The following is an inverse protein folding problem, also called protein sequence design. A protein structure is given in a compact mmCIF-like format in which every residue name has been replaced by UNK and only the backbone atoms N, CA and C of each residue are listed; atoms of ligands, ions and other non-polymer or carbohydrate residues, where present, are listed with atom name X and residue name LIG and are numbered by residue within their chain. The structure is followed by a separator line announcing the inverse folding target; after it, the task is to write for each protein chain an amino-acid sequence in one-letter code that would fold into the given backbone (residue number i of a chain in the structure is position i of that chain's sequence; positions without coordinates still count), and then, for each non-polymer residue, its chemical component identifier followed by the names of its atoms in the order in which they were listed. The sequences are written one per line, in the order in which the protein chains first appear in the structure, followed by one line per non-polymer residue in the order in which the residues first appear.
data_IF_990827458388
#
_entry.id   IF_990827458388
#
_cell.length_a   1.000
_cell.length_b   1.000
_cell.length_c   1.000
_cell.angle_alpha   90.00
_cell.angle_beta   90.00
_cell.angle_gamma   90.00
#
_symmetry.space_group_name_H-M   'P 1'
#
loop_
_entity.id
_entity.type
_entity.pdbx_description
1 polymer ?
#
# COMPACT_ATOMS: atom_id res chain seq x y z
N UNK A 1 1.01 -7.47 -57.74
CA UNK A 1 0.74 -6.35 -56.88
C UNK A 1 0.74 -7.02 -55.19
N UNK A 2 1.38 -7.49 -54.77
CA UNK A 2 1.09 -8.06 -53.25
C UNK A 2 1.18 -6.97 -52.27
N UNK A 3 -0.08 -6.52 -51.98
CA UNK A 3 -0.31 -5.56 -50.96
C UNK A 3 0.27 -6.22 -49.20
N UNK A 4 1.24 -5.46 -49.45
CA UNK A 4 1.45 -5.76 -47.89
C UNK A 4 0.51 -5.49 -46.55
N UNK A 5 0.01 -6.41 -46.25
CA UNK A 5 -0.74 -5.82 -45.11
C UNK A 5 0.07 -5.50 -43.69
N UNK A 6 0.13 -4.02 -43.34
CA UNK A 6 0.81 -3.92 -42.09
C UNK A 6 -0.33 -3.45 -41.45
N UNK A 7 0.16 -4.53 -40.22
CA UNK A 7 -0.35 -4.56 -39.13
C UNK A 7 0.21 -3.37 -38.18
N UNK A 8 -0.90 -1.87 -37.88
CA UNK A 8 0.05 -1.37 -37.66
C UNK A 8 -0.41 -1.87 -35.59
N UNK A 9 0.96 -2.43 -35.07
CA UNK A 9 0.74 -3.24 -33.91
C UNK A 9 1.06 -1.76 -33.08
N UNK A 10 -0.29 -1.51 -32.20
CA UNK A 10 -0.23 -0.14 -31.62
C UNK A 10 0.56 -0.08 -30.84
N UNK A 11 1.60 0.22 -29.96
CA UNK A 11 2.46 -0.01 -28.62
C UNK A 11 1.88 0.75 -27.73
N UNK A 12 1.68 0.33 -26.63
CA UNK A 12 1.25 1.07 -25.38
C UNK A 12 2.36 1.02 -24.50
N UNK A 13 2.19 2.00 -22.79
CA UNK A 13 2.76 1.51 -21.56
C UNK A 13 2.51 0.70 -21.10
N UNK A 14 2.69 -0.02 -20.22
CA UNK A 14 2.24 -1.07 -19.01
C UNK A 14 2.54 -0.09 -17.86
N UNK A 15 1.11 0.45 -17.29
CA UNK A 15 0.85 0.90 -16.26
C UNK A 15 2.02 0.76 -14.81
N UNK A 16 2.53 -0.26 -14.57
CA UNK A 16 3.57 -0.57 -13.55
C UNK A 16 4.91 -0.03 -13.87
N UNK A 17 5.63 -0.79 -14.80
CA UNK A 17 6.76 -0.53 -15.58
C UNK A 17 7.24 0.45 -16.19
N UNK A 18 6.47 0.87 -16.93
CA UNK A 18 6.19 2.12 -18.36
C UNK A 18 6.98 1.73 -19.02
N UNK A 19 7.13 0.11 -19.16
CA UNK A 19 7.87 -0.23 -20.49
C UNK A 19 6.70 -0.46 -21.95
N UNK A 20 6.99 -0.85 -22.96
CA UNK A 20 5.75 -1.20 -23.92
C UNK A 20 5.00 -2.45 -23.60
N UNK A 21 3.57 -2.45 -24.57
CA UNK A 21 3.18 -3.53 -24.32
C UNK A 21 2.35 -3.71 -26.02
N UNK A 22 1.77 -4.72 -25.98
CA UNK A 22 0.56 -4.51 -26.80
C UNK A 22 -0.56 -3.98 -26.23
N UNK A 23 -1.79 -4.10 -27.38
CA UNK A 23 -3.21 -3.89 -26.97
C UNK A 23 -3.73 -5.23 -25.75
N UNK A 24 -3.43 -6.21 -26.45
CA UNK A 24 -3.88 -7.50 -25.64
C UNK A 24 -2.51 -7.61 -24.60
N UNK A 25 -2.35 -6.87 -24.03
CA UNK A 25 -1.50 -7.25 -22.66
C UNK A 25 -2.45 -7.78 -21.29
N UNK A 26 -1.76 -7.59 -20.29
CA UNK A 26 -2.45 -8.41 -19.08
C UNK A 26 -3.64 -7.42 -18.61
N UNK A 27 -5.04 -8.07 -18.50
CA UNK A 27 -5.84 -7.16 -18.10
C UNK A 27 -5.86 -5.79 -18.91
N UNK A 28 -5.31 -5.44 -20.27
CA UNK A 28 -5.14 -4.45 -20.88
C UNK A 28 -3.94 -3.67 -20.55
N UNK A 29 -3.66 -3.69 -19.41
CA UNK A 29 -2.44 -2.50 -19.30
C UNK A 29 -1.41 -2.35 -18.32
N UNK A 30 -1.14 -4.09 -18.62
CA UNK A 30 0.08 -4.31 -18.14
C UNK A 30 0.93 -5.56 -19.18
N UNK A 31 2.14 -5.31 -19.22
CA UNK A 31 2.98 -6.23 -20.16
C UNK A 31 3.07 -7.84 -19.46
N UNK A 32 2.91 -7.95 -18.46
CA UNK A 32 3.34 -9.27 -17.96
C UNK A 32 2.29 -9.56 -16.84
N UNK A 33 1.78 -10.45 -16.22
CA UNK A 33 0.92 -11.07 -15.06
C UNK A 33 2.48 -10.31 -13.63
N UNK A 34 3.84 -10.41 -13.62
CA UNK A 34 4.18 -10.42 -12.35
C UNK A 34 3.94 -8.49 -12.94
N UNK A 35 3.82 -7.80 -13.38
CA UNK A 35 3.84 -6.41 -13.55
C UNK A 35 2.61 -6.17 -13.17
N UNK A 36 1.66 -6.98 -13.32
CA UNK A 36 0.68 -6.86 -12.72
C UNK A 36 0.01 -7.10 -11.28
N UNK A 37 0.32 -8.46 -11.36
CA UNK A 37 0.52 -8.18 -9.68
C UNK A 37 1.22 -7.64 -8.68
N UNK A 38 2.08 -6.46 -9.33
CA UNK A 38 3.15 -6.11 -8.36
C UNK A 38 2.18 -4.87 -8.10
N UNK A 39 1.95 -4.48 -9.06
CA UNK A 39 0.77 -3.46 -9.31
C UNK A 39 -0.58 -3.57 -8.38
N UNK A 40 -1.12 -4.88 -8.28
CA UNK A 40 -2.27 -4.87 -7.43
C UNK A 40 -1.52 -5.06 -5.89
N UNK A 41 -0.63 -5.33 -5.53
CA UNK A 41 -0.08 -5.65 -4.44
C UNK A 41 0.57 -4.20 -3.73
N UNK A 42 1.28 -3.37 -4.32
CA UNK A 42 1.36 -1.80 -4.15
C UNK A 42 0.04 -1.42 -3.45
N UNK A 43 -0.64 -1.38 -4.88
CA UNK A 43 -1.87 -0.88 -4.42
C UNK A 43 -2.27 -1.07 -2.97
N UNK A 44 -2.62 -2.28 -2.39
CA UNK A 44 -2.47 -3.00 -1.22
C UNK A 44 -1.84 -1.99 -0.09
N UNK A 45 -0.83 -2.47 -0.44
CA UNK A 45 0.27 -1.33 0.54
C UNK A 45 0.52 0.27 1.10
N UNK A 46 -0.09 0.35 -0.03
CA UNK A 46 -0.28 2.68 -0.15
C UNK A 46 -1.85 2.62 0.84
N UNK A 47 -2.17 1.41 1.56
CA UNK A 47 -3.23 1.37 3.09
C UNK A 47 -2.81 2.02 3.98
N UNK A 48 -1.36 1.10 3.83
CA UNK A 48 -0.45 1.43 5.19
C UNK A 48 0.58 2.09 5.12
N UNK A 49 0.92 2.76 4.22
CA UNK A 49 1.62 4.00 3.68
C UNK A 49 0.73 5.22 4.08
N UNK A 50 -0.68 5.04 3.52
CA UNK A 50 -1.32 6.65 3.91
C UNK A 50 -1.64 6.64 5.51
N UNK A 51 -1.69 5.63 6.15
CA UNK A 51 -2.01 5.45 7.74
C UNK A 51 -0.72 5.54 8.75
N UNK A 52 -0.72 6.36 9.17
CA UNK A 52 0.38 7.44 10.11
C UNK A 52 0.70 6.69 11.19
N UNK A 53 -0.38 5.81 11.63
CA UNK A 53 -0.88 4.64 12.85
C UNK A 53 0.04 3.93 12.74
N UNK A 54 0.35 3.26 11.34
CA UNK A 54 1.21 2.00 10.89
C UNK A 54 2.34 2.49 10.67
N UNK A 55 3.94 1.45 10.88
CA UNK A 55 4.99 1.96 9.60
C UNK A 55 4.84 1.09 8.64
N UNK A 56 4.85 2.12 7.54
CA UNK A 56 5.07 1.81 5.71
C UNK A 56 6.12 0.56 5.76
N UNK A 57 6.88 0.69 6.62
CA UNK A 57 7.77 -0.53 6.54
C UNK A 57 8.01 -2.23 7.05
N UNK A 58 7.17 -1.67 8.26
CA UNK A 58 6.80 -3.60 8.80
C UNK A 58 5.51 -3.45 9.25
N UNK A 59 4.54 -2.93 8.96
CA UNK A 59 3.10 -2.45 9.39
C UNK A 59 2.97 -2.56 11.06
N UNK A 60 4.25 -2.29 11.60
CA UNK A 60 4.05 -2.34 13.18
C UNK A 60 2.86 -1.13 13.40
N UNK A 61 2.45 -1.20 14.67
CA UNK A 61 1.62 0.37 15.00
C UNK A 61 2.83 1.03 16.01
N UNK A 62 2.59 2.43 15.26
CA UNK A 62 3.49 3.51 15.70
C UNK A 62 2.66 4.23 17.02
N UNK A 63 1.58 4.83 16.98
CA UNK A 63 0.52 4.63 17.86
C UNK A 63 -1.17 4.80 17.28
N UNK A 64 -1.43 4.82 18.80
CA UNK A 64 -3.19 4.50 18.94
C UNK A 64 -3.57 5.86 18.74
N UNK A 65 -4.51 6.07 17.57
CA UNK A 65 -5.36 7.01 17.83
C UNK A 65 -6.79 6.50 18.19
N UNK A 66 -7.80 7.47 19.08
CA UNK A 66 -8.74 7.22 19.50
C UNK A 66 -9.58 8.37 18.41
N UNK A 67 -10.65 7.55 17.54
CA UNK A 67 -11.49 8.43 16.42
C UNK A 67 -12.82 9.12 17.55
N UNK A 68 -12.33 10.70 16.60
CA UNK A 68 -13.48 12.14 16.97
C UNK A 68 -14.80 10.98 17.51
N UNK A 69 -15.40 11.36 18.97
CA UNK A 69 -16.79 11.54 19.10
C UNK A 69 -17.54 12.31 18.65
N UNK A 70 -18.49 11.84 18.48
CA UNK A 70 -19.89 12.73 17.64
C UNK A 70 -19.95 14.26 17.91
N UNK A 71 -20.02 14.48 19.18
CA UNK A 71 -19.54 16.02 20.09
C UNK A 71 -18.48 16.68 19.11
N UNK A 72 -17.00 15.78 19.14
CA UNK A 72 -15.99 16.39 18.09
C UNK A 72 -16.34 16.76 16.78
N UNK A 73 -16.94 15.79 16.03
CA UNK A 73 -17.42 15.60 14.72
C UNK A 73 -17.71 16.68 14.36
N UNK A 74 -18.78 17.26 15.15
CA UNK A 74 -19.90 18.20 15.28
C UNK A 74 -19.46 19.12 14.97
N UNK A 75 -18.56 19.96 15.78
CA UNK A 75 -17.39 21.20 16.04
C UNK A 75 -16.51 21.08 14.98
N UNK A 76 -15.98 20.49 13.80
CA UNK A 76 -14.69 20.13 13.06
C UNK A 76 -15.66 20.42 11.63
N UNK A 77 -17.08 19.79 11.58
CA UNK A 77 -17.74 20.46 10.36
C UNK A 77 -18.41 22.10 10.20
N UNK A 78 -17.65 22.80 11.33
CA UNK A 78 -18.24 24.03 10.97
C UNK A 78 -17.03 24.91 10.36
N UNK A 79 -15.53 24.34 10.63
CA UNK A 79 -14.49 24.76 10.24
C UNK A 79 -13.45 24.42 8.83
N UNK A 80 -14.01 22.84 8.27
CA UNK A 80 -12.99 23.09 6.81
C UNK A 80 -13.93 21.88 6.35
N UNK A 81 -14.20 21.80 5.04
CA UNK A 81 -15.17 21.00 3.94
C UNK A 81 -15.22 19.59 4.26
N UNK A 82 -16.28 18.78 4.79
CA UNK A 82 -16.38 17.41 4.65
C UNK A 82 -15.81 16.48 3.66
N UNK A 83 -14.83 16.76 2.65
CA UNK A 83 -14.10 15.73 2.19
C UNK A 83 -13.26 14.58 2.59
N UNK A 84 -12.70 15.17 3.71
CA UNK A 84 -11.79 14.75 4.03
C UNK A 84 -12.41 13.36 5.00
N UNK A 85 -13.52 12.76 5.32
CA UNK A 85 -13.76 11.59 5.69
C UNK A 85 -13.66 10.70 4.82
N UNK A 86 -14.35 11.04 3.57
CA UNK A 86 -14.29 9.78 2.82
C UNK A 86 -13.26 8.94 1.88
N UNK A 87 -12.17 9.96 2.08
CA UNK A 87 -10.71 9.80 1.64
C UNK A 87 -9.69 9.42 2.31
N UNK A 88 -9.90 8.29 3.59
CA UNK A 88 -9.47 7.40 3.75
C UNK A 88 -8.14 8.02 4.59
N UNK A 89 -8.20 9.31 4.99
CA UNK A 89 -7.41 10.19 5.65
C UNK A 89 -7.81 10.62 7.26
N UNK A 90 -6.66 9.58 7.83
CA UNK A 90 -6.84 9.25 9.42
C UNK A 90 -6.71 10.84 9.82
N UNK A 91 -7.80 10.64 11.29
CA UNK A 91 -7.39 12.18 11.82
C UNK A 91 -6.00 12.19 12.75
N UNK A 92 -5.49 13.08 12.97
CA UNK A 92 -3.91 13.58 13.30
C UNK A 92 -4.39 15.04 14.70
N UNK A 93 -4.36 14.44 15.86
CA UNK A 93 -4.70 15.51 16.38
C UNK A 93 -3.09 16.34 16.09
N UNK A 94 -3.50 17.72 16.37
CA UNK A 94 -2.38 18.55 16.85
C UNK A 94 -2.21 17.76 18.44
N UNK A 95 -0.82 17.27 18.26
CA UNK A 95 -0.29 17.41 19.85
C UNK A 95 0.40 18.44 19.96
N UNK A 96 0.84 18.62 21.72
CA UNK A 96 1.59 20.11 21.76
C UNK A 96 2.80 19.80 21.15
N UNK A 97 3.00 18.72 20.80
CA UNK A 97 4.53 18.16 20.31
C UNK A 97 4.58 18.67 18.66
N UNK A 98 3.40 18.70 17.68
CA UNK A 98 3.24 19.27 16.53
C UNK A 98 3.90 20.62 16.24
N UNK A 99 4.00 20.87 17.44
CA UNK A 99 4.52 22.71 17.63
C UNK A 99 5.86 23.03 17.58
N UNK A 100 6.38 21.70 18.28
CA UNK A 100 7.93 21.74 18.33
C UNK A 100 8.62 20.95 17.33
N UNK A 101 9.53 21.56 16.76
CA UNK A 101 10.42 21.07 16.00
C UNK A 101 10.24 19.44 15.64
N UNK A 102 9.65 19.18 13.78
CA UNK A 102 9.00 17.75 13.72
C UNK A 102 10.71 16.78 14.04
N UNK A 103 10.14 15.98 15.56
CA UNK A 103 10.57 14.54 15.61
C UNK A 103 10.57 13.89 14.88
N UNK A 104 11.02 12.97 13.89
CA UNK A 104 10.79 12.08 13.16
C UNK A 104 10.04 10.78 14.42
N UNK A 105 8.59 10.31 14.12
CA UNK A 105 8.45 9.45 14.57
C UNK A 105 9.33 8.16 14.46
N UNK A 106 10.29 7.27 15.01
CA UNK A 106 10.94 5.96 14.67
C UNK A 106 10.06 4.84 15.06
N UNK A 107 9.91 3.77 14.49
CA UNK A 107 9.80 2.69 14.52
C UNK A 107 10.20 1.97 15.51
N UNK A 108 9.58 1.92 16.69
CA UNK A 108 10.15 0.86 17.45
C UNK A 108 10.53 -0.46 17.11
N UNK A 109 9.88 -1.65 15.86
CA UNK A 109 10.14 -2.41 15.80
C UNK A 109 11.39 -2.63 14.64
N UNK A 110 11.30 -1.90 13.55
CA UNK A 110 12.26 -2.20 12.43
C UNK A 110 13.22 -0.59 12.33
N UNK A 111 13.18 -0.02 12.83
CA UNK A 111 14.09 1.30 13.49
C UNK A 111 13.40 2.72 11.83
N UNK A 112 12.09 2.48 11.44
CA UNK A 112 11.82 3.03 10.27
C UNK A 112 11.45 4.33 10.81
N UNK A 113 12.35 5.39 10.37
CA UNK A 113 11.66 7.02 10.80
C UNK A 113 11.20 7.85 10.02
N UNK A 114 10.87 7.22 8.47
CA UNK A 114 9.92 8.02 7.68
C UNK A 114 8.70 7.38 7.71
N UNK A 115 7.50 7.73 7.87
CA UNK A 115 6.03 7.58 8.41
C UNK A 115 5.56 6.90 7.04
N UNK A 116 5.63 7.20 5.95
CA UNK A 116 5.42 6.97 4.70
C UNK A 116 5.84 6.27 3.53
N UNK A 117 7.41 6.09 4.07
CA UNK A 117 8.22 5.54 3.16
C UNK A 117 8.71 4.08 3.46
N UNK A 118 8.27 3.29 2.75
CA UNK A 118 8.88 1.76 3.13
C UNK A 118 11.03 1.89 2.62
N UNK A 119 11.47 0.92 3.92
CA UNK A 119 12.86 1.08 3.61
C UNK A 119 13.26 -0.02 3.18
N UNK A 120 13.07 -0.74 1.70
CA UNK A 120 13.62 -1.88 1.86
C UNK A 120 14.34 -2.76 2.23
N UNK A 121 15.79 -2.18 2.18
CA UNK A 121 17.23 -2.49 2.82
C UNK A 121 17.04 -3.24 4.60
N UNK A 122 16.39 -2.34 4.93
CA UNK A 122 15.59 -2.73 6.59
C UNK A 122 14.24 -4.33 6.56
N UNK A 123 13.66 -4.48 5.60
CA UNK A 123 12.48 -5.11 5.21
C UNK A 123 13.44 -6.46 4.66
N UNK A 124 14.15 -6.66 3.75
CA UNK A 124 15.09 -7.69 3.72
C UNK A 124 15.69 -8.61 5.00
N UNK A 125 16.38 -7.74 5.93
CA UNK A 125 16.60 -8.25 7.05
C UNK A 125 15.69 -8.58 8.17
N UNK A 126 14.50 -8.32 8.21
CA UNK A 126 13.66 -8.99 8.82
C UNK A 126 12.37 -9.22 8.28
N UNK A 127 12.52 -9.97 7.42
CA UNK A 127 11.99 -9.91 6.07
C UNK A 127 10.47 -10.52 6.43
N UNK A 128 10.43 -11.82 7.21
CA UNK A 128 9.21 -12.70 7.65
C UNK A 128 8.99 -11.99 8.82
N UNK A 129 9.19 -11.17 9.83
CA UNK A 129 8.79 -10.74 10.89
C UNK A 129 7.81 -9.06 10.07
N UNK A 130 8.41 -8.15 9.26
CA UNK A 130 7.80 -7.68 8.53
C UNK A 130 6.77 -7.74 7.76
N UNK A 131 7.02 -8.93 6.93
CA UNK A 131 5.71 -9.52 6.20
C UNK A 131 4.54 -10.26 7.20
N UNK A 132 4.74 -10.76 8.39
CA UNK A 132 3.85 -10.50 9.09
C UNK A 132 2.64 -9.51 9.96
N UNK A 133 4.10 -8.48 10.05
CA UNK A 133 3.53 -6.85 10.59
C UNK A 133 2.53 -6.79 9.53
N UNK A 134 2.83 -7.09 8.30
CA UNK A 134 2.31 -6.32 7.16
C UNK A 134 0.81 -6.87 6.78
N UNK A 135 0.85 -8.40 6.50
CA UNK A 135 -0.24 -8.89 6.76
C UNK A 135 -1.71 -8.71 8.19
N UNK A 136 -0.89 -8.39 9.21
CA UNK A 136 -1.61 -8.35 10.53
C UNK A 136 -2.79 -6.58 10.05
N UNK A 137 -1.27 -5.79 9.28
CA UNK A 137 -2.32 -4.27 9.86
C UNK A 137 -2.86 -4.22 8.32
N UNK A 138 -3.01 -5.15 7.60
CA UNK A 138 -3.74 -5.34 5.97
C UNK A 138 -4.94 -6.01 6.55
N UNK A 139 -5.08 -7.29 7.57
CA UNK A 139 -6.40 -7.37 7.80
C UNK A 139 -7.10 -6.62 8.88
N UNK A 140 -6.11 -5.46 9.83
CA UNK A 140 -6.58 -4.52 10.52
C UNK A 140 -7.21 -3.49 9.47
N UNK A 141 -7.11 -3.08 8.59
CA UNK A 141 -7.71 -2.19 7.21
C UNK A 141 -8.49 -2.92 6.80
N UNK A 142 -9.00 -3.86 6.68
CA UNK A 142 -9.82 -4.98 5.91
C UNK A 142 -11.24 -4.64 6.93
N UNK A 143 -10.72 -5.10 8.22
CA UNK A 143 -11.96 -4.91 9.17
C UNK A 143 -12.54 -3.73 9.63
N UNK A 144 -12.06 -2.46 9.23
CA UNK A 144 -12.02 -0.91 9.21
C UNK A 144 -12.61 -0.62 7.90
N UNK A 145 -12.62 -1.56 7.13
CA UNK A 145 -13.98 -1.28 5.82
C UNK A 145 -12.70 -0.55 4.61
N UNK A 146 -11.36 -0.14 4.62
CA UNK A 146 -10.64 0.37 3.76
C UNK A 146 -10.20 -0.28 2.83
N UNK A 147 -10.55 -1.64 2.64
CA UNK A 147 -10.56 -2.23 1.69
C UNK A 147 -11.19 -3.88 1.83
N UNK A 148 -11.32 -4.12 0.31
CA UNK A 148 -12.36 -5.46 0.41
C UNK A 148 -11.34 -6.98 0.47
N UNK A 149 -10.20 -6.93 -0.19
CA UNK A 149 -9.40 -7.74 -0.32
C UNK A 149 -9.53 -8.69 0.69
N UNK A 150 -8.91 -9.96 -0.12
CA UNK A 150 -8.68 -11.06 0.98
C UNK A 150 -7.01 -11.63 0.71
N UNK A 151 -6.04 -12.12 1.59
CA UNK A 151 -4.80 -12.60 1.59
C UNK A 151 -4.98 -13.89 2.11
N UNK A 152 -4.39 -14.69 0.57
CA UNK A 152 -4.02 -16.38 1.73
C UNK A 152 -2.41 -15.72 1.41
N UNK A 153 -2.74 -16.56 3.56
CA UNK A 153 -1.33 -16.72 3.95
C UNK A 153 -0.08 -17.92 3.08
N UNK A 154 -0.67 -18.55 2.86
CA UNK A 154 0.22 -19.79 2.25
C UNK A 154 1.21 -19.58 0.85
N UNK A 155 -0.16 -19.22 -0.01
CA UNK A 155 0.59 -18.18 -1.27
C UNK A 155 1.15 -17.01 -0.63
N UNK A 156 1.06 -16.48 0.13
CA UNK A 156 1.93 -14.74 0.48
C UNK A 156 3.16 -15.39 0.70
N UNK A 157 3.67 -16.42 2.08
CA UNK A 157 4.93 -17.12 2.39
C UNK A 157 5.92 -17.56 1.05
N UNK A 158 5.10 -18.25 0.47
CA UNK A 158 5.60 -19.05 -0.65
C UNK A 158 6.10 -18.01 -1.85
N UNK A 159 5.58 -17.38 -2.21
CA UNK A 159 6.05 -16.28 -2.81
C UNK A 159 7.01 -15.25 -2.20
N UNK A 160 7.00 -15.28 -1.17
CA UNK A 160 8.10 -14.02 -0.78
C UNK A 160 9.11 -15.02 -0.15
N UNK A 161 9.40 -16.40 -0.18
CA UNK A 161 10.39 -17.45 -0.47
C UNK A 161 11.86 -17.05 -1.43
N UNK A 162 11.48 -16.86 -2.74
CA UNK A 162 12.07 -16.79 -3.51
C UNK A 162 11.18 -15.60 -4.57
N UNK A 163 11.94 -14.34 -4.82
CA UNK A 163 12.31 -12.95 -4.68
C UNK A 163 11.57 -12.73 -3.29
N UNK A 164 12.45 -11.60 -2.78
CA UNK A 164 11.95 -11.18 -1.75
C UNK A 164 11.41 -9.85 -2.10
N UNK A 165 9.79 -10.00 -3.13
CA UNK A 165 9.40 -8.91 -3.61
C UNK A 165 8.37 -8.96 -2.97
N UNK A 166 7.66 -7.93 -1.47
CA UNK A 166 6.53 -8.15 -1.40
C UNK A 166 5.84 -7.97 -2.23
N UNK A 167 5.58 -6.75 -2.84
CA UNK A 167 4.73 -6.20 -3.46
C UNK A 167 4.03 -7.10 -4.58
N UNK A 168 4.96 -8.42 -5.21
CA UNK A 168 4.76 -9.42 -5.98
C UNK A 168 3.88 -10.00 -5.25
N UNK A 169 4.62 -11.04 -3.72
CA UNK A 169 3.86 -11.61 -3.19
C UNK A 169 2.74 -11.43 -2.92
N UNK A 170 2.29 -10.43 -2.21
CA UNK A 170 1.13 -9.79 -1.81
C UNK A 170 0.25 -9.87 -3.09
N UNK A 171 0.97 -9.43 -4.48
CA UNK A 171 -0.20 -9.18 -5.68
C UNK A 171 -0.91 -10.41 -5.83
N UNK A 172 -0.21 -11.64 -5.55
CA UNK A 172 -0.03 -13.21 -6.33
C UNK A 172 -1.39 -13.71 -5.13
N UNK A 173 -1.12 -13.39 -3.66
CA UNK A 173 -1.57 -13.84 -2.74
C UNK A 173 -3.08 -12.54 -2.38
N UNK A 174 -3.35 -12.10 -2.89
CA UNK A 174 -4.70 -11.18 -3.10
C UNK A 174 -5.73 -12.02 -4.22
N UNK A 175 -6.59 -12.59 -3.17
CA UNK A 175 -8.26 -13.49 -3.73
C UNK A 175 -7.77 -14.65 -4.39
N UNK A 176 -6.56 -15.50 -4.15
CA UNK A 176 -6.08 -16.54 -4.21
C UNK A 176 -7.31 -17.60 -3.98
#
# INVERSE_FOLDING_TARGET
MSIRNQSNSHTYSCEYCNGPRTKEGVNGSFCSEECHDKHRGENLLTYLENDHRLCANCGSKLKVVEPPTQAQLVKIQGYHSTKSLEDGGGYQYKTPLADAEELPTVCGSCGNCTLSKPFPEAQSIFLRECARGILASLREKRREGTHDKTIDDETFFEYLETPDDIPLALGRAIDG
#
